data_IF_130330933045
#
_entry.id   IF_130330933045
#
_cell.length_a   1.000
_cell.length_b   1.000
_cell.length_c   1.000
_cell.angle_alpha   90.00
_cell.angle_beta   90.00
_cell.angle_gamma   90.00
#
_symmetry.space_group_name_H-M   'P 1'
#
loop_
_entity.id
_entity.type
_entity.pdbx_description
1 polymer ?
#
# COMPACT_ATOMS: atom_id res chain seq x y z
N UNK A 1 -21.09 15.20 7.73
CA UNK A 1 -19.83 14.15 7.85
C UNK A 1 -20.00 13.00 7.14
N UNK A 2 -18.55 12.41 6.16
CA UNK A 2 -18.72 11.20 5.47
C UNK A 2 -18.63 9.72 6.84
N UNK A 3 -19.51 8.93 6.23
CA UNK A 3 -19.43 7.51 7.20
C UNK A 3 -18.07 7.17 7.01
N UNK A 4 -17.69 6.73 8.13
CA UNK A 4 -16.77 6.29 8.85
C UNK A 4 -16.55 4.49 8.41
N UNK A 5 -15.55 3.80 7.75
CA UNK A 5 -15.03 2.50 7.65
C UNK A 5 -15.28 1.79 9.15
N UNK A 6 -16.32 0.75 9.61
CA UNK A 6 -16.15 0.46 10.65
C UNK A 6 -15.43 -1.48 10.42
N UNK A 7 -16.07 -2.52 9.55
CA UNK A 7 -15.67 -3.75 9.63
C UNK A 7 -16.00 -4.31 8.06
N UNK A 8 -15.12 -4.97 7.90
CA UNK A 8 -15.51 -6.12 6.34
C UNK A 8 -15.94 -7.85 6.75
N UNK A 9 -17.34 -7.90 6.54
CA UNK A 9 -18.02 -9.00 7.13
C UNK A 9 -17.57 -10.33 5.72
N UNK A 10 -16.38 -10.91 6.03
CA UNK A 10 -16.29 -12.16 4.86
C UNK A 10 -17.55 -12.79 4.62
N UNK A 11 -18.43 -13.43 5.17
CA UNK A 11 -19.04 -14.41 4.89
C UNK A 11 -20.02 -13.40 3.42
N UNK A 12 -20.60 -12.25 3.59
CA UNK A 12 -21.24 -12.08 2.61
C UNK A 12 -20.70 -10.78 1.67
N UNK A 13 -18.64 -10.19 1.95
CA UNK A 13 -17.98 -9.80 1.04
C UNK A 13 -18.47 -8.46 1.06
N UNK A 14 -19.08 -7.83 2.41
CA UNK A 14 -20.11 -6.63 2.59
C UNK A 14 -19.19 -5.55 3.60
N UNK A 15 -18.97 -4.62 3.16
CA UNK A 15 -18.07 -3.82 3.96
C UNK A 15 -19.17 -3.13 4.51
N UNK A 16 -19.00 -2.55 5.86
CA UNK A 16 -19.80 -1.51 7.07
C UNK A 16 -19.38 -0.57 7.46
N UNK A 17 -19.82 0.94 6.63
CA UNK A 17 -19.57 2.02 7.43
C UNK A 17 -20.70 2.66 8.77
N UNK A 18 -20.28 3.04 9.57
CA UNK A 18 -20.93 3.71 10.22
C UNK A 18 -20.69 5.20 10.14
N UNK A 19 -21.83 6.00 10.92
CA UNK A 19 -22.04 7.14 11.06
C UNK A 19 -21.24 7.97 12.01
N UNK A 20 -20.59 8.89 11.88
CA UNK A 20 -19.40 9.14 12.31
C UNK A 20 -20.37 10.21 13.49
N UNK A 21 -19.23 9.77 14.83
CA UNK A 21 -20.02 10.60 16.09
C UNK A 21 -20.04 11.99 15.98
N UNK A 22 -19.68 12.99 15.30
CA UNK A 22 -19.96 14.08 14.85
C UNK A 22 -21.33 14.39 14.17
N UNK A 23 -22.05 13.22 14.06
CA UNK A 23 -23.32 13.60 13.47
C UNK A 23 -24.53 13.21 14.86
N UNK A 24 -24.10 14.17 15.73
CA UNK A 24 -25.13 14.07 17.00
C UNK A 24 -26.56 15.21 16.46
N UNK A 25 -26.23 16.21 16.03
CA UNK A 25 -26.86 17.35 15.68
C UNK A 25 -27.04 17.30 14.28
N UNK A 26 -27.15 15.94 12.96
CA UNK A 26 -27.42 15.78 11.69
C UNK A 26 -29.06 16.41 11.70
N UNK A 27 -29.69 17.21 10.69
CA UNK A 27 -30.97 17.68 10.19
C UNK A 27 -31.44 16.37 9.78
N UNK A 28 -30.88 15.53 9.01
CA UNK A 28 -31.12 14.69 8.67
C UNK A 28 -31.08 13.11 9.48
N UNK A 29 -30.63 13.33 11.23
CA UNK A 29 -30.86 12.01 11.79
C UNK A 29 -31.78 11.32 11.51
N UNK A 30 -32.85 11.70 11.46
CA UNK A 30 -34.13 11.30 11.57
C UNK A 30 -34.72 10.83 9.88
N UNK A 31 -34.17 10.97 8.76
CA UNK A 31 -34.26 11.12 7.59
C UNK A 31 -33.72 9.34 6.97
N UNK A 32 -34.84 8.85 6.61
CA UNK A 32 -34.49 7.60 5.65
C UNK A 32 -32.65 7.82 4.87
N UNK A 33 -32.47 8.83 4.65
CA UNK A 33 -31.09 9.46 4.41
C UNK A 33 -29.74 8.99 4.69
N UNK A 34 -30.18 9.33 6.37
CA UNK A 34 -28.92 9.04 7.41
C UNK A 34 -28.84 8.04 8.35
N UNK A 35 -28.72 6.93 8.06
CA UNK A 35 -28.88 5.82 8.64
C UNK A 35 -27.56 5.31 9.44
N UNK A 36 -27.71 4.77 10.34
CA UNK A 36 -26.80 4.13 11.49
C UNK A 36 -25.67 3.70 10.81
N UNK A 37 -25.87 2.35 9.94
CA UNK A 37 -25.00 1.66 9.35
C UNK A 37 -25.41 1.55 7.98
N UNK A 38 -24.36 1.85 7.44
CA UNK A 38 -24.58 1.27 5.49
C UNK A 38 -23.62 0.35 5.05
N UNK A 39 -24.42 -0.41 4.54
CA UNK A 39 -23.54 -1.82 4.40
C UNK A 39 -23.37 -1.82 2.57
N UNK A 40 -22.87 -2.10 2.11
CA UNK A 40 -22.16 -2.12 0.66
C UNK A 40 -21.46 -3.59 0.91
N UNK A 41 -22.23 -4.42 -0.25
CA UNK A 41 -21.14 -5.42 -1.35
C UNK A 41 -20.02 -4.76 -2.25
N UNK A 42 -19.19 -5.88 -1.75
CA UNK A 42 -17.68 -5.29 -2.68
C UNK A 42 -17.81 -5.28 -4.35
N UNK A 43 -18.69 -6.28 -4.11
CA UNK A 43 -18.78 -6.83 -5.61
C UNK A 43 -19.54 -5.31 -6.64
N UNK A 44 -20.33 -4.68 -5.91
CA UNK A 44 -20.89 -3.99 -6.20
C UNK A 44 -19.84 -2.84 -7.29
N UNK A 45 -19.06 -2.48 -6.73
CA UNK A 45 -17.48 -1.91 -7.22
C UNK A 45 -16.30 -2.01 -6.43
N UNK A 46 -15.96 -2.98 -6.77
CA UNK A 46 -14.34 -3.78 -6.37
C UNK A 46 -13.08 -2.60 -6.55
N UNK A 47 -13.69 -1.33 -7.45
CA UNK A 47 -12.83 -0.37 -7.29
C UNK A 47 -12.61 0.61 -6.50
N UNK A 48 -13.79 1.29 -5.94
CA UNK A 48 -14.26 1.92 -5.23
C UNK A 48 -14.46 1.27 -3.62
N UNK A 49 -14.76 0.07 -3.12
CA UNK A 49 -15.34 -0.98 -2.30
C UNK A 49 -13.67 -2.19 -1.99
N UNK A 50 -12.93 -1.89 -1.66
CA UNK A 50 -12.25 -2.70 -1.56
C UNK A 50 -12.14 -2.85 -0.16
N UNK A 51 -11.47 -4.08 0.29
CA UNK A 51 -10.92 -4.60 1.92
C UNK A 51 -9.71 -5.06 2.17
N UNK A 52 -8.72 -4.63 2.56
CA UNK A 52 -9.38 -3.88 3.32
C UNK A 52 -10.17 -2.15 2.84
N UNK A 53 -10.72 -1.51 3.43
CA UNK A 53 -11.61 -0.56 2.84
C UNK A 53 -10.37 1.13 3.24
N UNK A 54 -10.64 1.94 1.90
CA UNK A 54 -9.68 3.02 1.94
C UNK A 54 -9.70 3.83 2.78
N UNK A 55 -8.38 4.29 3.37
CA UNK A 55 -8.60 5.07 3.95
C UNK A 55 -9.08 4.35 5.98
N UNK A 56 -8.62 3.18 5.74
CA UNK A 56 -8.03 2.45 7.32
C UNK A 56 -6.22 2.76 7.24
N UNK A 57 -6.01 2.34 8.44
CA UNK A 57 -4.42 2.20 8.10
C UNK A 57 -4.10 0.89 7.41
N UNK A 58 -4.59 -0.07 8.21
CA UNK A 58 -4.56 -1.48 6.98
C UNK A 58 -4.79 -1.01 5.60
N UNK A 59 -5.48 -0.38 4.77
CA UNK A 59 -5.05 -0.22 3.58
C UNK A 59 -4.12 0.91 3.66
N UNK A 60 -3.53 1.58 3.86
CA UNK A 60 -2.77 2.92 4.19
C UNK A 60 -1.64 1.97 4.12
N UNK A 61 -1.12 0.98 5.13
CA UNK A 61 -0.04 0.52 5.42
C UNK A 61 0.27 -0.40 3.64
N UNK A 62 -0.84 -1.30 3.52
CA UNK A 62 -0.27 -1.60 2.17
C UNK A 62 -0.74 -0.97 0.72
N UNK A 63 -0.64 0.20 0.45
CA UNK A 63 -0.69 0.81 0.17
C UNK A 63 0.65 1.76 -0.06
N UNK A 64 1.64 2.18 0.98
CA UNK A 64 2.80 2.42 1.37
C UNK A 64 3.45 0.35 0.77
N UNK A 65 2.94 -0.62 1.09
CA UNK A 65 4.29 -0.94 0.58
C UNK A 65 3.86 -1.00 -0.99
N UNK A 66 2.70 -1.13 -1.71
CA UNK A 66 2.66 -0.88 -3.03
C UNK A 66 3.73 -0.07 -3.48
N UNK A 67 3.89 1.35 -2.90
CA UNK A 67 4.14 2.50 -3.68
C UNK A 67 5.91 2.18 -3.50
N UNK A 68 6.70 1.45 -2.34
CA UNK A 68 7.95 0.99 -2.34
C UNK A 68 7.91 0.39 -3.63
N UNK A 69 7.02 -0.65 -3.76
CA UNK A 69 7.32 -1.56 -4.94
C UNK A 69 7.40 -1.07 -6.06
N UNK A 70 6.63 -0.20 -6.46
CA UNK A 70 6.51 0.88 -7.77
C UNK A 70 7.69 1.87 -7.60
N UNK A 71 8.40 2.34 -6.50
CA UNK A 71 9.46 2.82 -6.65
C UNK A 71 10.57 1.86 -7.76
N UNK A 72 10.97 0.76 -6.44
CA UNK A 72 11.50 -0.03 -7.15
C UNK A 72 11.78 -0.39 -8.59
N UNK A 73 10.63 -0.41 -9.17
CA UNK A 73 10.07 -0.83 -10.57
C UNK A 73 10.56 0.68 -11.39
N UNK A 74 10.51 1.55 -11.43
CA UNK A 74 10.84 2.94 -11.63
C UNK A 74 12.20 2.90 -11.55
N UNK A 75 12.98 2.38 -10.32
CA UNK A 75 14.83 2.06 -11.06
C UNK A 75 15.31 1.52 -11.38
N UNK A 76 14.43 0.08 -11.68
CA UNK A 76 14.92 -0.84 -12.39
C UNK A 76 14.91 -0.21 -14.04
N UNK A 77 14.05 0.30 -14.06
CA UNK A 77 13.51 0.81 -15.70
C UNK A 77 14.50 1.73 -15.98
N UNK A 78 14.68 2.72 -14.71
CA UNK A 78 15.07 3.92 -15.55
C UNK A 78 16.82 3.68 -15.44
N UNK A 79 17.65 3.31 -13.68
CA UNK A 79 19.08 2.90 -13.88
C UNK A 79 19.68 1.89 -14.21
N UNK A 80 18.45 0.68 -14.60
CA UNK A 80 19.67 -0.31 -14.64
C UNK A 80 18.87 -1.00 -16.55
N UNK A 81 18.29 0.18 -17.06
CA UNK A 81 18.34 0.53 -18.30
C UNK A 81 17.10 -0.70 -19.00
N UNK A 82 16.34 -1.40 -17.92
CA UNK A 82 15.13 -2.20 -18.53
C UNK A 82 14.71 -1.89 -19.96
N UNK A 83 14.21 -0.46 -19.60
CA UNK A 83 13.30 0.03 -20.94
C UNK A 83 14.24 0.21 -22.33
N UNK A 84 15.89 0.70 -21.98
CA UNK A 84 16.30 0.74 -23.21
C UNK A 84 16.80 -1.26 -24.02
N UNK A 85 16.90 -2.43 -23.12
CA UNK A 85 17.66 -3.50 -23.55
C UNK A 85 16.25 -4.16 -24.54
N UNK A 86 16.86 -4.29 -25.84
CA UNK A 86 16.22 -5.08 -27.03
C UNK A 86 16.49 -6.73 -26.56
N UNK A 87 15.85 -7.70 -26.55
CA UNK A 87 15.68 -9.32 -26.82
C UNK A 87 14.86 -9.65 -27.61
N UNK A 88 14.93 -10.45 -28.58
CA UNK A 88 14.58 -11.09 -29.24
C UNK A 88 13.68 -12.03 -28.86
N UNK A 89 14.60 -13.18 -28.09
CA UNK A 89 13.81 -13.87 -27.44
C UNK A 89 13.45 -13.86 -25.90
N UNK A 90 12.40 -14.52 -25.39
CA UNK A 90 12.21 -14.02 -23.76
C UNK A 90 12.50 -14.31 -23.12
N UNK A 91 13.01 -15.61 -23.07
CA UNK A 91 14.12 -16.71 -21.93
C UNK A 91 15.67 -15.20 -21.88
N UNK A 92 16.01 -14.82 -22.77
CA UNK A 92 17.03 -14.24 -22.54
C UNK A 92 16.68 -13.12 -21.93
N UNK A 93 15.58 -12.42 -22.00
CA UNK A 93 15.18 -11.06 -21.71
C UNK A 93 15.09 -11.48 -19.70
N UNK A 94 14.30 -12.82 -19.57
CA UNK A 94 13.70 -13.16 -18.40
C UNK A 94 15.36 -13.32 -17.59
N UNK A 95 16.34 -13.85 -17.89
CA UNK A 95 17.77 -13.83 -17.37
C UNK A 95 18.10 -12.95 -16.97
N UNK A 96 18.02 -11.70 -17.69
CA UNK A 96 18.55 -10.65 -17.70
C UNK A 96 17.91 -10.02 -16.79
N UNK A 97 16.56 -9.70 -17.24
CA UNK A 97 15.96 -9.32 -15.49
C UNK A 97 15.97 -9.71 -14.13
N UNK A 98 16.10 -11.00 -14.78
CA UNK A 98 16.60 -11.99 -12.75
C UNK A 98 17.68 -11.86 -12.36
N UNK A 99 18.72 -11.36 -13.22
CA UNK A 99 19.92 -10.99 -12.88
C UNK A 99 19.74 -9.26 -12.48
N UNK A 100 19.53 -8.67 -12.91
CA UNK A 100 19.32 -7.31 -12.56
C UNK A 100 18.86 -7.07 -11.18
N UNK A 101 17.65 -7.66 -10.90
CA UNK A 101 16.63 -7.76 -10.00
C UNK A 101 17.48 -8.39 -8.73
N UNK A 102 18.42 -9.41 -8.74
CA UNK A 102 19.69 -9.56 -8.37
C UNK A 102 20.42 -9.14 -8.02
N UNK A 103 20.91 -8.22 -8.40
CA UNK A 103 22.07 -7.26 -8.13
C UNK A 103 21.71 -6.05 -7.23
N UNK A 104 19.95 -5.73 -7.80
CA UNK A 104 19.87 -4.44 -7.15
C UNK A 104 19.56 -4.99 -5.81
N UNK A 105 18.77 -5.48 -5.33
CA UNK A 105 18.35 -6.50 -4.12
C UNK A 105 19.93 -6.22 -3.17
N UNK A 106 21.19 -7.21 -3.96
CA UNK A 106 22.26 -7.10 -3.23
C UNK A 106 23.09 -6.11 -2.80
N UNK A 107 23.02 -5.13 -3.96
CA UNK A 107 23.72 -3.98 -3.51
C UNK A 107 22.71 -2.62 -2.18
N UNK A 108 20.63 -3.32 -2.05
CA UNK A 108 20.28 -2.52 -1.37
C UNK A 108 20.98 -3.28 0.07
N UNK A 109 20.63 -4.62 0.24
CA UNK A 109 21.07 -4.96 0.88
C UNK A 109 22.76 -4.53 1.59
N UNK A 110 23.54 -4.26 0.79
CA UNK A 110 24.78 -3.81 1.28
C UNK A 110 24.74 -2.03 1.92
N UNK A 111 24.06 -1.80 1.34
CA UNK A 111 23.68 0.21 1.70
C UNK A 111 22.57 0.04 2.66
N UNK A 112 22.01 -0.94 3.25
CA UNK A 112 21.57 -1.04 4.34
C UNK A 112 22.31 -1.37 5.59
N UNK A 113 23.12 -2.72 5.29
CA UNK A 113 23.78 -2.97 6.09
C UNK A 113 24.93 -1.88 7.00
N UNK A 114 25.45 -0.99 5.50
CA UNK A 114 26.25 0.35 5.78
C UNK A 114 25.59 1.43 6.96
N UNK A 115 24.36 1.68 6.40
CA UNK A 115 23.16 2.49 7.31
C UNK A 115 23.02 2.21 8.99
N UNK A 116 22.57 0.65 8.52
CA UNK A 116 22.63 0.54 10.23
C UNK A 116 23.88 0.10 10.97
N UNK A 117 25.24 0.39 10.91
CA UNK A 117 26.19 0.39 11.24
C UNK A 117 26.75 2.23 11.61
N UNK A 118 25.98 2.58 10.54
CA UNK A 118 26.36 4.28 10.86
C UNK A 118 25.17 4.90 12.04
N UNK A 119 23.98 4.30 11.95
CA UNK A 119 23.37 4.27 13.21
C UNK A 119 23.92 3.98 14.53
N UNK A 120 24.29 2.62 14.40
CA UNK A 120 24.73 2.28 15.32
C UNK A 120 25.83 2.98 16.24
N UNK A 121 26.81 3.52 15.43
CA UNK A 121 28.05 4.18 15.64
C UNK A 121 27.64 5.51 16.48
N UNK A 122 26.30 6.53 15.45
CA UNK A 122 25.75 7.82 15.94
C UNK A 122 25.59 7.62 17.52
N UNK A 123 24.37 6.90 17.64
CA UNK A 123 23.90 6.07 18.88
C UNK A 123 24.87 6.46 20.02
N UNK A 124 25.82 5.19 19.71
CA UNK A 124 27.11 5.17 20.89
C UNK A 124 27.57 6.67 21.01
N UNK A 125 27.94 7.81 19.82
CA UNK A 125 28.61 9.11 20.29
C UNK A 125 27.93 9.74 20.86
N UNK A 126 26.19 9.70 21.11
CA UNK A 126 25.44 9.99 21.71
C UNK A 126 24.98 10.41 23.33
N UNK A 127 25.49 8.86 23.39
CA UNK A 127 25.53 8.08 24.60
C UNK A 127 26.67 8.58 25.90
N UNK A 128 27.98 9.05 25.12
CA UNK A 128 29.11 9.79 25.97
C UNK A 128 28.90 11.33 25.82
#
# INVERSE_FOLDING_TARGET
HSYQYDSYDKRYKTIKFVRPKACIDCPLAHDSLCQKVYKVRIETALRRYTAPARGSQQWEDLYDQRTAVERVIAYLKEFFQLNNVRYRTGQRAKIHFDLVTLVYNASKLAVDCIRHQMKNTKKRQLNF
#
